data_IF_947946165082
#
_entry.id   IF_947946165082
#
_cell.length_a   1.000
_cell.length_b   1.000
_cell.length_c   1.000
_cell.angle_alpha   90.00
_cell.angle_beta   90.00
_cell.angle_gamma   90.00
#
_symmetry.space_group_name_H-M   'P 1'
#
loop_
_entity.id
_entity.type
_entity.pdbx_description
1 polymer ?
#
# COMPACT_ATOMS: atom_id res chain seq x y z
N UNK A 1 7.01 -9.33 28.26
CA UNK A 1 7.52 -9.55 26.76
C UNK A 1 7.69 -8.25 26.02
N UNK A 2 8.36 -7.41 25.85
CA UNK A 2 8.42 -6.09 25.25
C UNK A 2 8.30 -6.81 23.40
N UNK A 3 7.25 -6.40 23.04
CA UNK A 3 7.28 -7.07 21.23
C UNK A 3 8.13 -5.71 20.54
N UNK A 4 9.37 -6.22 19.82
CA UNK A 4 10.43 -5.00 19.05
C UNK A 4 9.65 -5.13 17.82
N UNK A 5 8.99 -4.14 17.61
CA UNK A 5 8.29 -3.74 16.65
C UNK A 5 9.18 -2.45 15.49
N UNK A 6 9.22 -2.77 14.21
CA UNK A 6 10.25 -1.76 13.26
C UNK A 6 9.38 -0.19 13.85
N UNK A 7 10.30 0.66 13.06
CA UNK A 7 9.91 1.98 12.71
C UNK A 7 11.08 2.55 11.74
N UNK A 8 9.53 3.36 10.84
CA UNK A 8 10.23 3.73 9.50
C UNK A 8 10.42 5.48 9.71
N UNK A 9 11.55 6.16 8.50
CA UNK A 9 12.36 7.17 8.52
C UNK A 9 12.31 7.79 7.39
N UNK A 10 12.36 8.98 6.78
CA UNK A 10 12.35 9.38 5.55
C UNK A 10 12.89 11.22 5.30
N UNK A 11 13.58 10.85 3.70
CA UNK A 11 13.69 12.30 3.29
C UNK A 11 13.87 12.55 1.50
N UNK A 12 12.78 13.64 1.28
CA UNK A 12 12.67 13.71 -0.16
C UNK A 12 13.50 14.19 -1.22
N UNK A 13 13.26 13.62 -2.60
CA UNK A 13 13.79 14.37 -3.64
C UNK A 13 12.47 14.81 -4.62
N UNK A 14 13.28 15.53 -5.19
CA UNK A 14 11.71 16.19 -6.71
C UNK A 14 12.60 16.07 -7.80
N UNK A 15 11.30 15.97 -8.48
CA UNK A 15 11.92 15.19 -9.50
C UNK A 15 11.32 16.17 -11.01
N UNK A 16 12.21 17.20 -12.18
CA UNK A 16 11.98 17.21 -13.09
C UNK A 16 11.98 16.18 -14.20
N UNK A 17 11.35 15.92 -14.55
CA UNK A 17 10.93 15.28 -16.10
C UNK A 17 11.03 13.89 -15.91
N UNK A 18 9.90 13.08 -16.07
CA UNK A 18 9.63 11.33 -16.09
C UNK A 18 9.37 10.61 -17.20
N UNK A 19 10.36 9.88 -17.36
CA UNK A 19 9.84 9.23 -18.83
C UNK A 19 8.95 7.90 -18.32
N UNK A 20 8.61 6.73 -19.16
CA UNK A 20 7.56 5.76 -18.91
C UNK A 20 8.68 4.41 -18.07
N UNK A 21 9.95 4.91 -17.86
CA UNK A 21 10.71 3.96 -16.81
C UNK A 21 11.06 4.42 -15.64
N UNK A 22 10.29 5.54 -15.31
CA UNK A 22 10.83 6.08 -13.71
C UNK A 22 9.34 5.60 -12.71
N UNK A 23 9.30 4.59 -12.58
CA UNK A 23 8.45 4.19 -11.23
C UNK A 23 8.82 5.30 -10.05
N UNK A 24 7.76 5.60 -9.34
CA UNK A 24 8.69 6.60 -8.43
C UNK A 24 8.81 5.45 -7.49
N UNK A 25 10.16 5.29 -7.08
CA UNK A 25 10.78 4.18 -5.62
C UNK A 25 10.20 5.22 -4.62
N UNK A 26 9.87 4.45 -3.67
CA UNK A 26 9.76 4.42 -2.10
C UNK A 26 10.40 3.34 -1.47
N UNK A 27 10.83 3.91 -0.11
CA UNK A 27 11.55 3.22 0.57
C UNK A 27 10.94 3.21 2.31
N UNK A 28 11.59 2.43 2.78
CA UNK A 28 11.34 2.36 4.32
C UNK A 28 12.75 1.79 4.83
N UNK A 29 13.18 2.76 5.86
CA UNK A 29 13.90 2.86 6.63
C UNK A 29 13.93 2.01 7.65
N UNK A 30 13.81 0.58 8.10
CA UNK A 30 13.18 -0.21 8.86
C UNK A 30 14.58 -0.23 10.61
N UNK A 31 13.76 0.15 11.09
CA UNK A 31 14.82 -0.31 12.25
C UNK A 31 13.98 -1.58 13.42
N UNK A 32 15.25 -2.54 14.21
CA UNK A 32 14.15 -3.37 15.23
C UNK A 32 14.81 -3.09 16.50
N UNK A 33 14.32 -3.01 17.41
CA UNK A 33 14.55 -2.42 18.88
C UNK A 33 15.01 -1.03 18.64
N UNK A 34 14.68 -0.31 17.59
CA UNK A 34 15.39 1.12 17.30
C UNK A 34 16.86 1.16 17.11
N UNK A 35 16.95 -0.24 16.65
CA UNK A 35 18.31 0.10 15.59
C UNK A 35 18.27 -0.60 14.43
N UNK A 36 18.88 -0.15 13.50
CA UNK A 36 18.89 -0.01 12.15
C UNK A 36 18.73 -1.18 11.70
N UNK A 37 18.03 -1.73 10.98
CA UNK A 37 18.02 -3.29 10.08
C UNK A 37 18.03 -2.82 8.66
N UNK A 38 18.24 -1.66 8.27
CA UNK A 38 17.55 -1.53 6.29
C UNK A 38 16.87 -1.13 5.68
N UNK A 39 17.23 -0.87 4.55
CA UNK A 39 16.22 0.02 3.57
C UNK A 39 15.96 -0.87 2.53
N UNK A 40 14.22 -1.32 2.82
CA UNK A 40 13.55 -2.06 2.05
C UNK A 40 13.19 -0.83 0.96
N UNK A 41 13.26 -1.01 -0.55
CA UNK A 41 13.60 -0.04 -1.43
C UNK A 41 12.14 -0.64 -2.40
N UNK A 42 10.55 -0.11 -2.33
CA UNK A 42 9.26 -0.48 -3.25
C UNK A 42 9.86 0.06 -4.73
N UNK A 43 9.77 -1.16 -5.96
CA UNK A 43 9.09 -0.51 -7.75
C UNK A 43 7.79 -0.62 -7.07
N UNK A 44 6.79 0.60 -7.54
CA UNK A 44 5.66 0.61 -7.57
C UNK A 44 4.99 -0.02 -9.41
N UNK A 45 4.17 -0.67 -9.54
CA UNK A 45 3.70 -1.14 -11.28
C UNK A 45 1.98 0.28 -10.93
N UNK A 46 2.02 1.61 -11.44
CA UNK A 46 1.41 2.77 -11.50
C UNK A 46 0.53 2.31 -12.65
N UNK A 47 1.87 1.38 -13.79
CA UNK A 47 0.63 1.53 -14.96
C UNK A 47 -0.40 0.34 -14.86
N UNK A 48 -0.02 -0.43 -13.74
CA UNK A 48 -1.36 -1.87 -13.57
C UNK A 48 -2.27 -1.32 -12.44
N UNK A 49 -1.86 -0.32 -11.59
CA UNK A 49 -2.52 -0.57 -10.25
C UNK A 49 -2.42 1.36 -9.76
N UNK A 50 -2.67 2.02 -10.77
CA UNK A 50 -2.03 3.55 -10.33
C UNK A 50 -2.81 3.87 -9.01
N UNK A 51 -4.25 3.97 -8.91
CA UNK A 51 -4.75 4.02 -7.70
C UNK A 51 -4.00 3.82 -6.48
N UNK A 52 -3.68 2.28 -6.35
CA UNK A 52 -3.19 1.54 -5.78
C UNK A 52 -1.96 2.05 -4.85
N UNK A 53 -0.61 2.42 -5.99
CA UNK A 53 0.48 3.00 -6.25
C UNK A 53 0.89 3.91 -5.93
N UNK A 54 -0.05 4.97 -6.04
CA UNK A 54 -0.55 6.47 -5.70
C UNK A 54 -0.79 6.10 -4.09
N UNK A 55 -1.86 5.18 -3.66
CA UNK A 55 -2.26 5.11 -1.90
C UNK A 55 -1.03 4.94 -1.28
N UNK A 56 -0.76 4.25 -1.46
CA UNK A 56 1.20 3.36 -0.55
C UNK A 56 1.56 4.42 -0.90
N UNK A 57 2.15 5.21 -2.02
CA UNK A 57 3.53 6.13 -2.06
C UNK A 57 2.70 7.62 -1.33
N UNK A 58 2.10 7.97 -1.04
CA UNK A 58 1.49 8.86 -0.49
C UNK A 58 1.48 9.18 1.12
N UNK A 59 1.11 7.35 1.15
CA UNK A 59 1.19 7.02 3.02
C UNK A 59 2.50 7.31 3.02
N UNK A 60 3.64 6.43 2.35
CA UNK A 60 5.41 6.71 2.65
C UNK A 60 5.66 7.88 2.74
N UNK A 61 5.41 8.82 1.53
CA UNK A 61 5.52 10.12 2.24
C UNK A 61 5.06 11.05 3.31
N UNK A 62 4.08 10.77 3.84
CA UNK A 62 3.26 11.33 4.89
C UNK A 62 2.29 13.06 4.74
N UNK A 63 2.65 13.03 3.32
CA UNK A 63 2.56 14.50 2.80
C UNK A 63 0.82 15.28 3.14
N UNK A 64 0.14 13.78 3.44
CA UNK A 64 -1.55 14.24 4.07
C UNK A 64 -1.06 14.53 5.79
N UNK A 65 -0.06 14.30 6.48
CA UNK A 65 0.37 14.84 7.79
C UNK A 65 -0.57 13.64 7.94
N UNK A 66 -0.40 12.13 7.88
CA UNK A 66 -0.48 10.81 8.32
C UNK A 66 0.14 9.79 7.46
N UNK A 67 0.78 9.08 7.46
CA UNK A 67 1.09 7.43 6.71
C UNK A 67 2.43 6.51 7.58
N UNK A 68 2.84 5.60 6.95
CA UNK A 68 3.67 4.70 7.45
C UNK A 68 4.62 5.14 8.30
N UNK A 69 5.19 6.28 8.64
CA UNK A 69 6.08 6.67 9.51
C UNK A 69 5.92 6.37 11.05
N UNK A 70 7.00 5.89 11.69
CA UNK A 70 6.54 5.52 12.49
C UNK A 70 5.84 3.73 13.23
N UNK A 71 4.85 3.32 11.77
CA UNK A 71 4.32 2.36 11.64
C UNK A 71 4.71 1.23 11.79
N UNK A 72 4.36 -0.22 11.93
CA UNK A 72 4.92 -1.22 12.71
C UNK A 72 4.44 -2.24 11.64
N UNK A 73 5.49 -2.89 11.73
CA UNK A 73 4.98 -4.44 11.03
C UNK A 73 4.49 -5.40 11.98
N UNK A 74 3.17 -5.26 12.32
CA UNK A 74 2.29 -5.64 13.35
C UNK A 74 2.43 -7.69 13.38
N UNK A 75 2.45 -8.07 11.76
CA UNK A 75 1.90 -9.36 12.35
C UNK A 75 3.49 -10.47 11.14
N UNK A 76 3.73 -11.11 11.40
CA UNK A 76 5.12 -12.18 10.72
C UNK A 76 4.83 -13.35 10.68
N UNK A 77 4.55 -13.59 9.15
CA UNK A 77 4.21 -14.90 9.41
C UNK A 77 5.42 -15.84 8.40
N UNK A 78 5.97 -16.79 9.55
CA UNK A 78 7.43 -17.08 8.93
C UNK A 78 6.88 -18.50 7.49
N UNK A 79 7.67 -18.17 6.19
CA UNK A 79 7.64 -18.55 5.21
C UNK A 79 6.47 -18.30 4.53
N UNK A 80 5.72 -16.91 4.74
CA UNK A 80 4.47 -16.45 3.97
C UNK A 80 5.08 -15.11 3.62
N UNK A 81 4.62 -14.06 4.41
CA UNK A 81 4.76 -12.83 4.52
C UNK A 81 4.96 -12.17 5.66
N UNK A 82 5.16 -10.87 5.54
CA UNK A 82 5.43 -9.58 6.54
C UNK A 82 4.34 -8.85 6.02
N UNK A 83 2.99 -7.99 7.61
CA UNK A 83 2.43 -7.12 6.82
C UNK A 83 2.21 -5.89 8.32
N UNK A 84 2.12 -4.77 7.37
CA UNK A 84 2.19 -4.06 8.37
C UNK A 84 1.01 -2.90 7.51
N UNK A 85 1.51 -1.46 7.83
CA UNK A 85 0.38 -0.25 7.12
C UNK A 85 -1.05 -0.24 7.98
N UNK A 86 -0.87 -0.76 9.21
CA UNK A 86 -1.88 -0.10 10.13
C UNK A 86 -1.47 1.08 10.80
N UNK A 87 -1.99 2.25 10.72
CA UNK A 87 -1.82 3.80 10.16
C UNK A 87 -3.08 4.51 11.51
N UNK A 88 -3.46 3.88 12.25
CA UNK A 88 -4.75 4.33 13.16
C UNK A 88 -3.93 4.90 14.37
N UNK A 89 -4.73 6.25 14.22
CA UNK A 89 -4.00 7.13 15.06
C UNK A 89 -4.21 6.56 17.04
N UNK A 90 -2.88 6.64 17.52
CA UNK A 90 -2.77 6.35 19.25
C UNK A 90 -3.62 5.27 19.54
N UNK A 91 -2.92 3.79 19.18
CA UNK A 91 -3.24 2.36 19.42
C UNK A 91 -1.70 1.66 19.16
N UNK A 92 -1.86 0.00 19.84
CA UNK A 92 -1.11 -0.79 19.79
C UNK A 92 -1.87 -1.49 18.33
N UNK A 93 -0.73 -1.08 17.44
CA UNK A 93 -1.07 -1.75 15.79
C UNK A 93 -1.25 -2.98 16.04
N UNK A 94 -3.10 -3.42 16.22
CA UNK A 94 -3.49 -4.89 16.31
C UNK A 94 -3.53 -5.07 14.53
N UNK A 95 -3.55 -4.53 13.80
CA UNK A 95 -4.31 -4.87 12.25
C UNK A 95 -5.93 -4.64 12.03
N UNK A 96 -6.29 -3.80 13.13
CA UNK A 96 -7.62 -3.85 13.22
C UNK A 96 -8.27 -1.93 12.59
N UNK A 97 -6.95 -1.18 12.12
CA UNK A 97 -6.90 -0.32 12.01
C UNK A 97 -6.41 -0.76 9.73
N UNK A 98 -6.20 1.39 10.06
CA UNK A 98 -6.17 1.55 8.95
C UNK A 98 -6.58 2.22 8.01
N UNK A 99 -6.07 3.59 6.60
CA UNK A 99 -6.97 4.30 6.61
C UNK A 99 -5.92 4.73 5.00
N UNK A 100 -6.97 4.46 3.95
CA UNK A 100 -6.03 5.14 2.26
C UNK A 100 -6.26 6.67 2.47
N UNK A 101 -5.91 7.41 1.65
CA UNK A 101 -5.23 8.64 0.99
C UNK A 101 -7.17 9.15 0.87
N UNK A 102 -8.21 8.54 0.50
CA UNK A 102 -9.27 8.01 -0.63
C UNK A 102 -10.46 8.25 0.61
N UNK A 103 -10.05 8.06 1.83
CA UNK A 103 -11.03 7.63 2.75
C UNK A 103 -10.63 6.28 3.93
N UNK A 104 -11.94 5.61 4.68
CA UNK A 104 -11.83 4.46 5.02
C UNK A 104 -11.02 3.21 4.53
N UNK A 105 -11.48 3.50 3.17
CA UNK A 105 -10.93 2.13 2.34
C UNK A 105 -11.34 3.39 1.02
N UNK A 106 -10.48 2.29 -0.14
CA UNK A 106 -10.80 3.48 -1.67
C UNK A 106 -12.37 3.54 -2.14
N UNK A 107 -13.24 2.96 -1.56
CA UNK A 107 -14.86 3.18 -1.58
C UNK A 107 -15.22 4.96 -1.61
N UNK A 108 -15.49 5.46 -3.11
CA UNK A 108 -15.80 6.56 -3.24
C UNK A 108 -16.88 7.38 -1.89
N UNK A 109 -16.13 8.27 -1.80
CA UNK A 109 -16.92 9.64 -1.23
C UNK A 109 -17.09 10.37 -2.50
N UNK A 110 -18.02 10.27 -3.50
CA UNK A 110 -19.27 10.79 -4.23
C UNK A 110 -18.77 12.41 -4.12
N UNK A 111 -17.47 12.52 -4.13
CA UNK A 111 -16.90 14.26 -4.25
C UNK A 111 -17.48 14.49 -5.79
N UNK A 112 -18.31 15.46 -5.93
CA UNK A 112 -18.98 15.86 -7.06
C UNK A 112 -18.06 17.50 -7.74
N UNK A 113 -17.28 17.05 -7.40
CA UNK A 113 -15.98 17.88 -7.98
C UNK A 113 -14.17 17.17 -8.36
N UNK A 114 -14.10 17.30 -9.28
CA UNK A 114 -12.50 16.51 -10.02
C UNK A 114 -12.88 15.03 -10.50
N UNK A 115 -12.93 14.99 -11.62
CA UNK A 115 -11.87 15.26 -12.53
C UNK A 115 -12.46 14.75 -14.03
N UNK A 116 -12.78 15.70 -15.11
CA UNK A 116 -13.21 15.50 -16.13
C UNK A 116 -12.09 14.35 -17.15
N UNK A 117 -11.28 13.89 -16.97
CA UNK A 117 -10.70 13.54 -17.43
C UNK A 117 -10.45 11.50 -17.16
N UNK A 118 -11.12 11.21 -16.47
CA UNK A 118 -11.76 9.60 -15.51
C UNK A 118 -12.79 9.14 -16.15
N UNK A 119 -13.56 10.01 -16.75
CA UNK A 119 -15.20 9.70 -16.84
C UNK A 119 -15.06 9.46 -18.15
N UNK A 120 -14.90 9.48 -19.04
CA UNK A 120 -15.21 8.87 -20.09
C UNK A 120 -14.96 7.79 -20.74
N UNK A 121 -14.22 6.77 -19.91
CA UNK A 121 -14.22 5.05 -19.94
C UNK A 121 -15.27 4.52 -19.13
N UNK A 122 -15.44 5.48 -18.15
CA UNK A 122 -16.88 4.58 -17.15
C UNK A 122 -17.80 4.65 -17.36
N UNK A 123 -18.49 5.10 -18.50
CA UNK A 123 -19.70 5.70 -19.03
C UNK A 123 -20.67 4.33 -19.81
N UNK A 124 -19.81 3.28 -20.29
CA UNK A 124 -20.31 2.23 -20.89
C UNK A 124 -20.77 0.99 -20.66
N UNK A 125 -20.40 0.65 -19.37
CA UNK A 125 -20.71 -0.38 -18.64
C UNK A 125 -21.35 -0.14 -17.11
N UNK A 126 -22.90 -0.51 -16.70
CA UNK A 126 -23.23 -0.20 -15.30
C UNK A 126 -22.80 -0.98 -14.32
N UNK A 127 -20.84 -0.44 -14.01
CA UNK A 127 -20.31 -1.06 -12.84
C UNK A 127 -19.62 -0.17 -12.45
N UNK A 128 -20.12 0.99 -11.21
CA UNK A 128 -19.59 1.64 -10.33
C UNK A 128 -19.16 0.38 -9.36
N UNK A 129 -18.29 -0.28 -9.12
CA UNK A 129 -17.78 -1.17 -8.23
C UNK A 129 -16.07 -0.52 -7.93
N UNK A 130 -16.23 -0.07 -6.88
CA UNK A 130 -14.90 0.61 -6.08
C UNK A 130 -14.13 -0.53 -5.87
N UNK A 131 -12.94 -1.16 -6.60
CA UNK A 131 -13.11 -2.23 -7.01
C UNK A 131 -11.38 -2.49 -6.84
N UNK A 132 -11.15 -3.91 -6.82
CA UNK A 132 -9.39 -4.22 -6.23
C UNK A 132 -9.06 -3.75 -7.71
N UNK A 133 -8.14 -2.96 -7.85
CA UNK A 133 -7.88 -2.37 -9.25
C UNK A 133 -7.30 -3.24 -10.23
N UNK A 134 -6.92 -4.29 -9.99
CA UNK A 134 -5.57 -5.06 -11.27
C UNK A 134 -5.35 -6.18 -10.25
N UNK A 135 -5.51 -7.84 -11.10
CA UNK A 135 -5.05 -9.15 -10.62
C UNK A 135 -3.72 -9.54 -11.32
N UNK A 136 -3.60 -8.62 -11.85
CA UNK A 136 -2.43 -9.20 -13.30
C UNK A 136 -1.20 -9.89 -12.78
N UNK A 137 -0.52 -8.81 -11.33
CA UNK A 137 0.53 -9.38 -10.97
C UNK A 137 0.21 -10.69 -9.90
N UNK A 138 0.93 -11.16 -9.96
CA UNK A 138 1.35 -12.54 -9.23
C UNK A 138 1.66 -12.83 -8.29
N UNK A 139 1.59 -13.57 -7.39
CA UNK A 139 2.49 -13.56 -5.84
C UNK A 139 3.29 -15.18 -6.00
N UNK A 140 4.17 -14.94 -6.60
CA UNK A 140 4.94 -16.45 -7.44
C UNK A 140 6.13 -16.14 -6.83
N UNK A 141 6.47 -15.31 -5.67
CA UNK A 141 8.15 -15.28 -5.42
C UNK A 141 8.24 -14.42 -4.24
N UNK A 142 9.24 -14.32 -3.66
CA UNK A 142 9.38 -13.48 -2.09
C UNK A 142 9.71 -11.92 -3.34
N UNK A 143 9.50 -10.86 -2.07
CA UNK A 143 9.53 -9.26 -2.43
C UNK A 143 8.21 -8.76 -3.35
N UNK A 144 7.38 -10.09 -3.55
CA UNK A 144 6.52 -9.11 -4.30
C UNK A 144 5.31 -8.32 -2.73
N UNK A 145 5.05 -6.81 -2.97
CA UNK A 145 4.33 -6.10 -2.27
C UNK A 145 2.63 -6.22 -2.93
N UNK A 146 1.46 -6.38 -1.99
CA UNK A 146 0.50 -6.32 -2.09
C UNK A 146 -0.52 -6.17 -1.20
N UNK A 147 -1.51 -5.15 -1.38
CA UNK A 147 -2.27 -4.83 -0.29
C UNK A 147 -3.36 -6.25 0.89
N UNK A 148 -2.80 -5.72 1.93
CA UNK A 148 -4.28 -6.36 2.75
C UNK A 148 -5.40 -5.74 2.97
N UNK A 149 -6.49 -6.58 2.59
CA UNK A 149 -7.70 -6.57 2.50
C UNK A 149 -8.71 -7.74 3.98
N UNK A 150 -9.96 -7.28 3.72
CA UNK A 150 -10.76 -7.95 4.71
C UNK A 150 -12.29 -8.80 4.00
N UNK A 151 -11.37 -9.18 2.47
CA UNK A 151 -12.59 -9.37 1.56
C UNK A 151 -12.67 -8.19 0.15
N UNK A 152 -13.22 -8.44 -0.49
CA UNK A 152 -13.30 -7.92 -1.91
C UNK A 152 -13.32 -6.56 -1.50
N UNK A 153 -12.92 -5.64 -2.24
CA UNK A 153 -12.94 -4.07 -2.24
C UNK A 153 -12.95 -3.25 -0.81
N UNK A 154 -11.87 -4.12 0.32
CA UNK A 154 -11.99 -3.12 1.49
C UNK A 154 -10.63 -2.54 1.59
N UNK A 155 -9.51 -2.03 0.39
CA UNK A 155 -8.37 -1.70 0.14
C UNK A 155 -8.00 -0.87 1.31
N UNK A 156 -6.78 -0.57 1.96
CA UNK A 156 -6.74 0.58 3.05
C UNK A 156 -5.40 1.07 2.82
N UNK A 157 -4.72 1.02 4.17
CA UNK A 157 -3.46 1.33 3.97
C UNK A 157 -2.56 0.35 4.32
N UNK A 158 -3.38 -0.90 4.84
CA UNK A 158 -2.42 -1.68 5.43
C UNK A 158 -2.26 -3.30 4.31
N UNK A 159 -0.98 -3.77 4.37
CA UNK A 159 -0.23 -4.25 3.30
C UNK A 159 0.55 -5.40 3.76
N UNK A 160 1.38 -6.15 2.75
CA UNK A 160 2.20 -7.65 2.90
C UNK A 160 3.03 -7.53 1.86
N UNK A 161 4.53 -8.15 2.39
CA UNK A 161 5.22 -8.30 1.51
C UNK A 161 5.88 -9.12 1.92
N UNK A 162 5.46 -10.39 0.48
CA UNK A 162 5.83 -11.77 0.92
C UNK A 162 7.31 -12.45 0.86
N UNK A 163 7.26 -13.41 1.41
CA UNK A 163 8.70 -14.22 2.32
C UNK A 163 9.01 -15.26 1.06
N UNK A 164 8.16 -16.02 0.80
CA UNK A 164 7.67 -17.06 -0.13
C UNK A 164 6.61 -16.82 -1.30
N UNK A 165 6.14 -18.03 -1.92
CA UNK A 165 5.35 -17.62 -2.72
C UNK A 165 3.94 -17.81 -2.75
N UNK A 166 3.30 -17.37 -2.93
CA UNK A 166 2.09 -17.40 -2.04
C UNK A 166 0.53 -17.35 -3.27
N UNK A 167 0.71 -18.23 -3.78
CA UNK A 167 -0.63 -18.41 -5.00
C UNK A 167 -2.07 -18.10 -4.83
N UNK A 168 -1.95 -18.33 -3.48
CA UNK A 168 -3.76 -18.61 -2.47
C UNK A 168 -4.03 -16.78 -2.95
N UNK A 169 -3.17 -16.29 -2.54
CA UNK A 169 -3.60 -14.83 -2.30
C UNK A 169 -3.73 -14.11 -4.12
N UNK A 170 -3.96 -14.74 -5.07
CA UNK A 170 -4.14 -14.09 -6.18
C UNK A 170 -5.56 -14.19 -6.57
N UNK A 171 -6.02 -12.75 -7.31
CA UNK A 171 -7.57 -12.80 -7.34
C UNK A 171 -7.94 -12.37 -6.13
N UNK A 172 -7.07 -12.45 -4.71
CA UNK A 172 -8.19 -12.03 -3.00
C UNK A 172 -7.26 -10.68 -3.41
N UNK A 173 -5.81 -10.35 -3.58
CA UNK A 173 -4.82 -9.17 -3.04
C UNK A 173 -4.49 -8.49 -4.38
N UNK A 174 -4.70 -7.47 -4.46
CA UNK A 174 -3.91 -6.49 -5.58
C UNK A 174 -2.45 -6.64 -5.11
N UNK A 175 -1.80 -6.81 -5.98
CA UNK A 175 -0.27 -7.09 -5.97
C UNK A 175 0.05 -5.81 -6.71
N UNK A 176 0.94 -4.67 -6.06
CA UNK A 176 1.19 -3.36 -6.58
C UNK A 176 2.47 -2.90 -6.89
#
# INVERSE_FOLDING_TARGET
MVACVPKIQYLLQTPTHIRPSDSPHVFFDVSISNRPAGRIVFRLFDNLCPKTARNFRELATGEHGYGYRFSSIHRVMNGYWIQGGDITAAGDPDGSGGRSIYGENFAGTLSIAIDRLYTDMALTNNVLITADESFSMKHDRPGILSMANRGPHSNSSQFFITTAPTPWCDRRNVAF
#
